data_IF_264507957272
#
_entry.id   IF_264507957272
#
_cell.length_a   1.000
_cell.length_b   1.000
_cell.length_c   1.000
_cell.angle_alpha   90.00
_cell.angle_beta   90.00
_cell.angle_gamma   90.00
#
_symmetry.space_group_name_H-M   'P 1'
#
loop_
_entity.id
_entity.type
_entity.pdbx_description
1 polymer ?
#
# COMPACT_ATOMS: atom_id res chain seq x y z
N UNK A 1 2.82 2.20 23.50
CA UNK A 1 1.96 2.35 22.11
C UNK A 1 2.56 3.21 21.26
N UNK A 2 2.22 2.37 19.85
CA UNK A 2 3.41 3.21 18.67
C UNK A 2 2.32 4.51 18.17
N UNK A 3 2.99 4.93 17.87
CA UNK A 3 2.47 7.30 17.57
C UNK A 3 2.13 6.80 16.62
N UNK A 4 3.03 5.49 15.12
CA UNK A 4 2.56 5.61 13.52
C UNK A 4 2.18 4.23 13.49
N UNK A 5 1.37 3.76 12.99
CA UNK A 5 1.52 2.46 12.09
C UNK A 5 1.62 2.65 10.51
N UNK A 6 2.67 2.15 9.84
CA UNK A 6 2.43 1.94 8.34
C UNK A 6 2.37 0.42 7.99
N UNK A 7 1.31 0.69 7.10
CA UNK A 7 0.90 -0.45 6.43
C UNK A 7 1.85 -0.37 5.01
N UNK A 8 2.44 -1.76 4.94
CA UNK A 8 3.67 -2.06 3.88
C UNK A 8 3.36 -2.89 3.19
N UNK A 9 3.14 -2.89 2.01
CA UNK A 9 2.88 -3.28 0.44
C UNK A 9 3.81 -3.23 -0.80
N UNK A 10 3.86 -4.33 -1.24
CA UNK A 10 4.86 -4.36 -2.43
C UNK A 10 4.32 -3.60 -3.31
N UNK A 11 3.14 -2.75 -3.39
CA UNK A 11 2.50 -1.69 -4.58
C UNK A 11 2.36 -2.62 -6.16
N UNK A 12 1.45 -1.76 -6.81
CA UNK A 12 1.61 -2.63 -7.90
C UNK A 12 1.67 -1.16 -8.93
N UNK A 13 1.67 -1.52 -10.28
CA UNK A 13 1.59 -1.04 -11.61
C UNK A 13 0.15 -0.17 -11.96
N UNK A 14 -0.80 -1.71 -11.40
CA UNK A 14 -2.22 -0.90 -11.74
C UNK A 14 -2.53 -0.01 -10.75
N UNK A 15 -3.22 1.23 -11.53
CA UNK A 15 -3.83 2.24 -10.72
C UNK A 15 -5.01 1.65 -10.51
N UNK A 16 -5.14 2.80 -8.79
CA UNK A 16 -6.53 2.01 -7.68
C UNK A 16 -5.96 0.68 -7.36
N UNK A 17 -4.95 -0.02 -7.57
CA UNK A 17 -4.81 -1.47 -6.79
C UNK A 17 -5.13 -1.10 -5.14
N UNK A 18 -4.25 -0.18 -4.85
CA UNK A 18 -3.55 0.72 -3.66
C UNK A 18 -4.91 1.37 -2.51
N UNK A 19 -5.77 1.43 -3.54
CA UNK A 19 -7.03 1.88 -2.83
C UNK A 19 -7.18 1.38 -1.55
N UNK A 20 -7.88 0.00 -1.76
CA UNK A 20 -8.37 -0.40 -0.30
C UNK A 20 -7.17 -1.08 0.66
N UNK A 21 -5.86 -0.91 0.51
CA UNK A 21 -4.84 -0.19 1.62
C UNK A 21 -4.39 0.93 2.18
N UNK A 22 -5.23 2.30 1.08
CA UNK A 22 -5.42 3.32 1.99
C UNK A 22 -6.77 3.97 2.88
N UNK A 23 -7.99 3.22 2.35
CA UNK A 23 -9.27 2.75 3.13
C UNK A 23 -9.33 1.93 3.90
N UNK A 24 -8.07 1.23 4.76
CA UNK A 24 -7.53 0.67 5.80
C UNK A 24 -6.86 1.50 6.63
N UNK A 25 -6.06 2.21 5.79
CA UNK A 25 -5.55 3.40 7.07
C UNK A 25 -6.09 3.98 7.22
N UNK A 26 -7.36 4.77 6.81
CA UNK A 26 -8.19 5.57 7.18
C UNK A 26 -9.21 4.72 8.29
N UNK A 27 -9.38 3.90 7.96
CA UNK A 27 -10.31 3.03 9.38
C UNK A 27 -9.43 2.98 10.54
N UNK A 28 -8.13 2.85 10.38
CA UNK A 28 -7.51 2.45 11.72
C UNK A 28 -7.32 3.44 12.78
N UNK A 29 -7.22 4.88 11.81
CA UNK A 29 -7.17 6.40 12.53
C UNK A 29 -8.39 6.47 13.22
N UNK A 30 -9.24 5.87 12.27
CA UNK A 30 -10.87 6.03 12.92
C UNK A 30 -11.18 5.62 13.88
N UNK A 31 -10.55 4.12 14.40
CA UNK A 31 -10.64 3.04 15.28
C UNK A 31 -9.89 3.51 16.40
N UNK A 32 -9.07 4.89 16.60
CA UNK A 32 -8.24 5.51 17.66
C UNK A 32 -6.90 4.08 17.48
N UNK A 33 -6.61 3.02 16.73
CA UNK A 33 -5.37 2.25 17.30
C UNK A 33 -3.91 3.03 17.12
N UNK A 34 -4.10 4.09 16.24
CA UNK A 34 -3.03 5.18 16.60
C UNK A 34 -3.30 6.20 15.20
N UNK A 35 -2.69 7.54 16.19
CA UNK A 35 -3.31 8.98 15.54
C UNK A 35 -2.22 9.34 14.43
N UNK A 36 -1.72 8.62 13.47
CA UNK A 36 -0.93 8.72 12.54
C UNK A 36 -0.74 7.26 12.05
N UNK A 37 -1.97 7.14 10.72
CA UNK A 37 -1.83 5.58 10.25
C UNK A 37 -1.34 6.17 8.36
N UNK A 38 0.06 5.40 7.74
CA UNK A 38 0.09 5.87 6.52
C UNK A 38 0.01 4.38 5.94
N UNK A 39 -0.01 4.25 4.35
CA UNK A 39 0.59 3.17 3.65
C UNK A 39 2.10 3.76 2.97
N UNK A 40 2.63 2.99 2.74
CA UNK A 40 4.10 2.70 2.24
C UNK A 40 4.61 1.50 1.49
N UNK A 41 4.63 1.79 0.30
CA UNK A 41 4.68 0.62 -0.65
C UNK A 41 6.74 0.43 -1.10
N UNK A 42 6.72 -0.77 -1.20
CA UNK A 42 8.11 -0.96 -1.38
C UNK A 42 8.33 -0.95 -2.69
N UNK A 43 7.38 -0.98 -3.73
CA UNK A 43 7.87 -1.11 -4.97
C UNK A 43 6.47 -0.17 -6.21
N UNK A 44 6.95 0.18 -7.35
CA UNK A 44 5.55 0.73 -8.77
C UNK A 44 4.61 1.36 -7.50
N UNK A 45 4.32 1.79 -6.66
CA UNK A 45 2.90 3.21 -5.82
C UNK A 45 3.80 3.93 -5.16
N UNK A 46 3.22 5.02 -5.14
CA UNK A 46 3.71 6.03 -4.31
C UNK A 46 2.40 6.10 -3.28
N UNK A 47 3.16 6.44 -1.59
CA UNK A 47 4.35 7.00 -1.31
C UNK A 47 5.43 5.94 -1.47
N UNK A 48 6.12 5.87 -1.71
CA UNK A 48 7.50 5.34 -1.00
C UNK A 48 7.16 4.69 0.33
N UNK A 49 8.09 3.33 0.80
CA UNK A 49 8.28 3.03 2.19
C UNK A 49 8.80 4.52 2.82
N UNK A 50 10.06 4.83 2.27
CA UNK A 50 10.87 6.06 2.75
C UNK A 50 10.61 7.34 3.15
N UNK A 51 9.53 7.56 2.10
CA UNK A 51 9.07 9.02 1.92
C UNK A 51 7.52 9.16 3.13
N UNK A 52 6.97 7.92 3.66
CA UNK A 52 6.13 7.64 4.22
C UNK A 52 6.73 7.45 5.81
N UNK A 53 7.76 6.86 5.77
CA UNK A 53 8.24 7.28 7.45
C UNK A 53 8.61 8.41 7.36
N UNK A 54 9.38 9.26 6.62
CA UNK A 54 10.01 10.27 6.57
C UNK A 54 8.23 11.36 7.27
N UNK A 55 7.38 11.28 6.21
CA UNK A 55 5.96 12.05 6.95
C UNK A 55 5.24 11.19 8.19
N UNK A 56 5.70 10.13 8.86
CA UNK A 56 5.35 10.28 10.39
C UNK A 56 6.25 10.96 11.20
N UNK A 57 7.50 10.55 10.84
CA UNK A 57 8.61 11.64 11.88
C UNK A 57 8.30 12.97 11.85
N UNK A 58 7.79 13.82 10.55
CA UNK A 58 7.53 14.86 10.67
C UNK A 58 6.28 15.20 10.96
N UNK A 59 5.45 14.00 11.17
CA UNK A 59 4.20 14.35 12.23
C UNK A 59 4.61 13.86 14.03
N UNK A 60 5.61 13.98 14.45
CA UNK A 60 6.29 13.74 15.80
C UNK A 60 6.49 12.47 16.20
N UNK A 61 6.27 11.33 15.51
CA UNK A 61 6.17 9.93 15.67
C UNK A 61 7.52 9.55 15.99
N UNK A 62 7.58 8.86 17.32
CA UNK A 62 9.38 8.03 17.65
C UNK A 62 8.51 6.72 18.26
N UNK A 63 7.95 5.89 18.17
CA UNK A 63 7.26 4.56 17.80
C UNK A 63 6.67 4.68 16.78
N UNK A 64 7.13 3.49 15.54
CA UNK A 64 6.68 3.37 14.25
C UNK A 64 6.23 1.87 14.42
N UNK A 65 5.02 1.32 14.29
CA UNK A 65 5.01 0.53 13.58
C UNK A 65 4.64 -0.37 12.31
N UNK A 66 5.51 -1.10 11.55
CA UNK A 66 4.88 -1.61 10.07
C UNK A 66 4.59 -2.81 10.03
N UNK A 67 3.61 -2.62 9.38
CA UNK A 67 2.44 -3.97 9.70
C UNK A 67 2.49 -4.14 7.87
N UNK A 68 3.34 -5.65 7.74
CA UNK A 68 2.85 -6.30 6.60
C UNK A 68 1.61 -6.62 6.17
N UNK A 69 1.35 -5.72 4.74
CA UNK A 69 -0.14 -6.29 4.41
C UNK A 69 0.29 -7.40 3.33
N UNK A 70 0.25 -8.45 3.51
CA UNK A 70 0.98 -9.52 2.98
C UNK A 70 0.16 -10.37 3.76
N UNK A 71 -0.77 -12.01 3.14
CA UNK A 71 -1.24 -13.19 3.60
C UNK A 71 -0.07 -13.63 4.16
N UNK A 72 1.22 -13.84 3.56
CA UNK A 72 2.34 -14.83 3.75
C UNK A 72 3.51 -14.36 4.03
N UNK A 73 4.69 -14.31 5.28
CA UNK A 73 5.69 -13.74 5.23
C UNK A 73 7.03 -14.68 4.28
N UNK A 74 6.76 -14.10 2.68
CA UNK A 74 7.98 -14.77 2.26
C UNK A 74 8.93 -13.88 1.91
N UNK A 75 9.39 -13.46 0.86
CA UNK A 75 10.85 -12.78 0.63
C UNK A 75 10.92 -11.53 1.27
N UNK A 76 9.33 -10.53 0.34
CA UNK A 76 9.50 -9.05 0.75
C UNK A 76 9.46 -8.83 2.32
N UNK A 77 8.97 -9.78 2.84
CA UNK A 77 8.35 -9.50 4.58
C UNK A 77 9.98 -9.79 5.33
N UNK A 78 10.40 -11.17 4.73
CA UNK A 78 11.48 -11.95 5.45
C UNK A 78 13.21 -10.81 5.12
N UNK A 79 13.47 -10.52 3.83
CA UNK A 79 14.60 -10.10 3.17
C UNK A 79 14.63 -8.27 2.76
N UNK A 80 13.36 -7.85 2.13
CA UNK A 80 13.15 -6.51 1.47
C UNK A 80 13.15 -5.91 2.44
N UNK A 81 11.60 -5.91 3.55
CA UNK A 81 10.99 -5.18 4.35
C UNK A 81 12.41 -4.81 5.31
N UNK A 82 13.19 -5.62 6.33
CA UNK A 82 14.45 -5.33 6.72
C UNK A 82 14.89 -4.35 6.52
N UNK A 83 15.49 -4.35 4.87
CA UNK A 83 16.61 -3.46 4.34
C UNK A 83 15.84 -2.14 4.39
N UNK A 84 14.73 -2.10 3.62
CA UNK A 84 13.93 -1.01 3.52
C UNK A 84 14.11 -0.12 5.07
N UNK A 85 13.99 -0.86 5.79
CA UNK A 85 13.34 -0.30 7.22
C UNK A 85 15.10 0.38 8.07
N UNK A 86 16.24 -0.52 7.79
CA UNK A 86 17.74 -0.52 7.92
C UNK A 86 17.97 0.74 7.40
N UNK A 87 17.36 1.14 6.01
CA UNK A 87 17.75 2.51 5.32
C UNK A 87 17.36 3.41 6.16
N UNK A 88 15.53 3.53 6.47
CA UNK A 88 14.94 4.65 7.54
C UNK A 88 15.32 4.72 8.53
N UNK A 89 15.87 3.64 9.35
CA UNK A 89 16.33 3.93 10.79
C UNK A 89 18.01 4.48 10.95
N UNK A 90 18.78 4.13 9.51
CA UNK A 90 19.81 5.34 9.16
C UNK A 90 19.85 6.66 8.94
N UNK A 91 18.64 6.81 8.66
CA UNK A 91 18.39 8.20 8.41
C UNK A 91 17.60 9.34 9.97
N UNK A 92 16.79 8.25 10.73
CA UNK A 92 15.98 8.31 11.92
C UNK A 92 16.86 7.64 12.82
N UNK A 93 17.86 7.82 13.43
CA UNK A 93 18.10 6.90 14.35
C UNK A 93 17.35 7.17 16.16
N UNK A 94 16.92 8.04 15.97
CA UNK A 94 15.72 8.65 17.34
C UNK A 94 14.64 8.01 17.13
N UNK A 95 14.21 7.03 16.43
CA UNK A 95 12.71 6.37 15.82
C UNK A 95 12.69 4.94 16.35
N UNK A 96 12.16 4.22 16.95
CA UNK A 96 12.10 2.96 17.67
C UNK A 96 11.24 2.40 16.44
N UNK A 97 12.08 1.23 16.01
CA UNK A 97 10.72 0.75 14.82
C UNK A 97 10.48 -0.67 15.44
N UNK A 98 9.13 -1.29 15.09
CA UNK A 98 8.87 -2.80 15.03
C UNK A 98 7.69 -2.59 14.52
N UNK A 99 8.28 -4.10 13.44
CA UNK A 99 7.91 -5.06 13.01
C UNK A 99 6.82 -6.16 13.37
N UNK A 100 5.29 -5.23 13.36
CA UNK A 100 4.18 -6.40 13.22
C UNK A 100 4.77 -7.91 12.35
N UNK A 101 3.70 -9.02 12.83
CA UNK A 101 3.53 -10.51 12.20
C UNK A 101 2.41 -10.14 10.77
N UNK A 102 3.33 -10.31 9.47
CA UNK A 102 2.13 -10.66 8.40
C UNK A 102 0.93 -11.37 8.58
N UNK A 103 -0.57 -10.94 8.06
CA UNK A 103 -1.81 -11.51 8.35
C UNK A 103 -1.27 -13.30 8.99
N UNK A 104 -0.54 -13.56 7.93
CA UNK A 104 -0.76 -15.31 8.01
C UNK A 104 -2.23 -16.21 8.33
N UNK A 105 -2.07 -16.69 9.21
CA UNK A 105 -3.56 -17.82 9.63
C UNK A 105 -4.21 -16.34 10.77
N UNK A 106 -5.53 -16.26 10.35
CA UNK A 106 -6.45 -15.52 11.46
C UNK A 106 -7.82 -15.96 11.79
N UNK A 107 -8.03 -15.99 12.27
CA UNK A 107 -9.83 -16.59 12.63
C UNK A 107 -10.67 -15.74 11.57
N UNK A 108 -10.60 -14.21 12.01
CA UNK A 108 -11.20 -13.76 10.87
C UNK A 108 -11.13 -13.48 9.68
N UNK A 109 -9.88 -13.68 9.49
CA UNK A 109 -9.54 -13.59 7.56
C UNK A 109 -10.35 -15.05 6.90
N UNK A 110 -10.94 -16.28 7.97
CA UNK A 110 -11.84 -17.32 6.88
C UNK A 110 -12.99 -16.32 6.80
N UNK A 111 -13.70 -16.02 7.78
CA UNK A 111 -14.75 -15.09 7.50
C UNK A 111 -14.48 -14.47 6.63
N UNK A 112 -13.57 -12.89 6.44
CA UNK A 112 -13.31 -12.05 5.07
C UNK A 112 -13.28 -13.02 3.55
N UNK A 113 -12.68 -14.20 4.47
CA UNK A 113 -12.65 -14.52 2.77
C UNK A 113 -13.87 -15.58 2.02
N UNK A 114 -14.65 -16.44 3.26
CA UNK A 114 -15.96 -16.64 2.91
C UNK A 114 -16.85 -15.40 2.38
N UNK A 115 -16.65 -13.79 3.12
CA UNK A 115 -17.63 -12.89 2.81
C UNK A 115 -16.81 -12.28 0.88
N UNK A 116 -15.85 -13.29 0.92
CA UNK A 116 -15.54 -12.59 -0.79
C UNK A 116 -16.34 -13.68 -1.76
N UNK A 117 -15.68 -14.89 -1.23
CA UNK A 117 -16.31 -15.96 -2.15
C UNK A 117 -18.46 -16.23 -1.96
N UNK A 118 -18.84 -15.39 -1.53
CA UNK A 118 -20.08 -14.91 -1.51
C UNK A 118 -20.32 -14.12 -2.51
N UNK A 119 -19.27 -13.25 -2.73
CA UNK A 119 -19.19 -12.06 -3.93
C UNK A 119 -18.43 -12.41 -5.14
N UNK A 120 -18.37 -13.76 -5.76
CA UNK A 120 -17.96 -14.22 -6.49
C UNK A 120 -18.65 -14.05 -7.52
N UNK A 121 -17.63 -13.66 -8.86
CA UNK A 121 -18.53 -13.63 -10.27
C UNK A 121 -17.49 -14.01 -11.37
N UNK A 122 -18.59 -13.94 -12.42
CA UNK A 122 -17.56 -14.62 -13.73
C UNK A 122 -16.53 -14.29 -13.56
N UNK A 123 -15.77 -14.60 -14.63
CA UNK A 123 -13.77 -14.57 -14.51
C UNK A 123 -14.11 -13.16 -16.01
N UNK A 124 -14.89 -13.14 -16.60
CA UNK A 124 -15.15 -11.70 -17.07
C UNK A 124 -15.24 -10.32 -16.87
N UNK A 125 -15.59 -10.41 -15.57
CA UNK A 125 -16.17 -8.85 -14.48
C UNK A 125 -14.93 -8.73 -13.60
N UNK A 126 -13.86 -9.57 -13.51
CA UNK A 126 -12.65 -9.05 -12.94
C UNK A 126 -11.38 -8.72 -13.34
N UNK A 127 -12.20 -8.22 -14.94
CA UNK A 127 -11.54 -7.34 -15.40
C UNK A 127 -11.65 -5.91 -15.59
N UNK A 128 -10.88 -4.79 -15.10
CA UNK A 128 -10.77 -3.62 -14.91
C UNK A 128 -10.96 -2.82 -16.64
N UNK A 129 -11.75 -2.11 -16.92
CA UNK A 129 -11.29 -1.45 -18.45
C UNK A 129 -10.48 -0.49 -18.11
N UNK A 130 -9.96 0.44 -19.26
CA UNK A 130 -9.03 1.35 -19.13
C UNK A 130 -9.49 2.25 -18.59
N UNK A 131 -10.82 3.08 -18.85
CA UNK A 131 -11.55 4.06 -17.92
C UNK A 131 -11.72 3.90 -16.52
N UNK A 132 -11.96 2.79 -15.84
CA UNK A 132 -12.24 1.91 -14.55
C UNK A 132 -10.41 2.39 -14.10
N UNK A 133 -9.55 2.14 -14.50
CA UNK A 133 -8.46 2.39 -14.51
C UNK A 133 -7.69 4.02 -14.45
N UNK A 134 -8.02 4.59 -15.44
CA UNK A 134 -7.59 5.81 -15.78
C UNK A 134 -8.06 7.00 -14.55
N UNK A 135 -9.39 6.76 -13.96
CA UNK A 135 -9.75 7.43 -12.78
C UNK A 135 -9.04 7.13 -11.63
N UNK A 136 -8.29 6.75 -11.33
CA UNK A 136 -7.34 6.12 -10.34
C UNK A 136 -5.53 6.47 -10.91
N UNK A 137 -5.27 7.01 -12.38
CA UNK A 137 -4.19 7.07 -12.47
C UNK A 137 -4.14 8.88 -12.04
N UNK A 138 -2.89 8.84 -11.23
CA UNK A 138 -2.01 10.23 -11.43
C UNK A 138 -0.81 10.24 -12.53
N UNK A 139 -1.41 10.96 -13.21
CA UNK A 139 -0.17 11.11 -14.49
C UNK A 139 1.30 11.30 -13.56
N UNK A 140 2.24 10.24 -13.47
CA UNK A 140 3.57 9.97 -13.14
C UNK A 140 4.79 9.73 -13.61
N UNK A 141 5.95 10.04 -14.04
CA UNK A 141 6.70 10.10 -14.79
C UNK A 141 7.58 9.15 -14.52
N UNK A 142 7.74 8.20 -13.14
CA UNK A 142 8.28 7.37 -12.37
C UNK A 142 7.55 6.34 -12.68
N UNK A 143 6.33 6.19 -13.33
CA UNK A 143 5.79 4.71 -13.40
C UNK A 143 6.55 3.96 -14.59
N UNK A 144 6.70 2.74 -14.85
CA UNK A 144 6.98 1.87 -16.10
C UNK A 144 6.71 1.90 -17.20
N UNK A 145 4.87 2.32 -16.72
CA UNK A 145 4.13 2.31 -18.01
C UNK A 145 3.67 3.69 -18.54
N UNK A 146 4.31 5.25 -17.56
CA UNK A 146 4.10 6.46 -18.08
C UNK A 146 4.54 6.72 -19.77
N UNK A 147 3.77 7.26 -20.35
CA UNK A 147 4.21 7.42 -21.72
C UNK A 147 4.18 6.29 -22.79
N UNK A 148 3.27 5.20 -22.29
CA UNK A 148 3.62 3.85 -22.90
C UNK A 148 2.08 3.74 -23.39
N UNK A 149 2.04 3.06 -24.65
CA UNK A 149 0.75 2.94 -25.40
C UNK A 149 -0.50 2.02 -24.13
N UNK A 150 0.10 1.91 -23.21
CA UNK A 150 -0.60 1.01 -22.32
C UNK A 150 -1.04 1.50 -21.09
N UNK A 151 -0.35 2.74 -20.85
CA UNK A 151 -0.67 4.04 -20.31
C UNK A 151 -2.55 4.74 -20.51
N UNK A 152 -2.93 4.48 -19.07
CA UNK A 152 -4.48 4.78 -19.35
C UNK A 152 -4.63 6.55 -19.06
N UNK A 153 -3.32 7.09 -18.76
CA UNK A 153 -3.09 8.68 -18.25
C UNK A 153 -2.92 9.61 -19.32
N UNK A 154 -2.21 8.94 -20.80
CA UNK A 154 -2.02 9.67 -21.48
C UNK A 154 -2.94 9.30 -22.73
N UNK A 155 -3.73 8.53 -22.49
CA UNK A 155 -4.62 7.87 -24.00
C UNK A 155 -6.15 8.47 -23.55
N UNK A 156 -6.24 9.35 -22.56
CA UNK A 156 -7.73 10.15 -22.40
C UNK A 156 -7.34 11.74 -23.46
N UNK A 157 -6.93 12.12 -23.83
CA UNK A 157 -6.81 12.78 -25.04
C UNK A 157 -7.32 12.37 -26.35
N UNK A 158 -6.89 11.41 -27.05
CA UNK A 158 -7.38 11.21 -28.31
C UNK A 158 -9.06 10.86 -28.50
N UNK A 159 -9.91 11.10 -27.65
CA UNK A 159 -11.04 10.45 -28.22
C UNK A 159 -12.25 12.12 -27.91
N UNK A 160 -11.80 12.69 -28.41
CA UNK A 160 -12.71 14.06 -28.94
C UNK A 160 -12.76 14.66 -30.71
N UNK A 161 -13.25 14.06 -31.16
CA UNK A 161 -13.96 14.34 -32.48
C UNK A 161 -12.76 14.36 -33.64
#
# INVERSE_FOLDING_TARGET
MSDAIILFSHGSVLCGAGQNLADLAVRLRERGVASIAEVGYLNYSEPRFIDTFRRCVEQGATHITVVPYFLVAGKFVKEDLPDVIATAQAEFPHVTVQVADAIRFHPLLADALLACADRARPPAEWRDTKAQVAAFCRANPRCPLYGTQDCPATRAVEVVQ
#
